data_IF_479085681481
#
_entry.id   IF_479085681481
#
_cell.length_a   1.000
_cell.length_b   1.000
_cell.length_c   1.000
_cell.angle_alpha   90.00
_cell.angle_beta   90.00
_cell.angle_gamma   90.00
#
_symmetry.space_group_name_H-M   'P 1'
#
loop_
_entity.id
_entity.type
_entity.pdbx_description
1 polymer ?
#
# COMPACT_ATOMS: atom_id res chain seq x y z
N UNK A 1 4.37 11.08 -41.03
CA UNK A 1 3.77 11.57 -40.13
C UNK A 1 3.88 10.27 -38.71
N UNK A 2 4.61 10.78 -37.46
CA UNK A 2 4.35 9.33 -36.53
C UNK A 2 2.86 10.07 -36.07
N UNK A 3 2.21 8.90 -35.61
CA UNK A 3 0.59 9.33 -35.15
C UNK A 3 1.37 8.87 -33.27
N UNK A 4 0.49 9.56 -32.61
CA UNK A 4 0.27 9.13 -30.97
C UNK A 4 -1.04 8.53 -30.84
N UNK A 5 -0.44 7.36 -30.18
CA UNK A 5 -1.32 6.04 -30.52
C UNK A 5 -1.45 5.96 -28.39
N UNK A 6 -2.94 6.03 -27.61
CA UNK A 6 -2.73 5.85 -26.37
C UNK A 6 -3.85 4.71 -26.60
N UNK A 7 -3.46 4.00 -25.61
CA UNK A 7 -3.92 2.42 -25.24
C UNK A 7 -4.44 2.13 -23.57
N UNK A 8 -4.87 1.20 -22.94
CA UNK A 8 -5.02 1.44 -21.94
C UNK A 8 -4.96 -0.48 -21.37
N UNK A 9 -4.28 -1.07 -21.30
CA UNK A 9 -3.80 -3.06 -21.21
C UNK A 9 -3.52 -3.15 -19.76
N UNK A 10 -4.03 -4.10 -19.53
CA UNK A 10 -3.12 -4.98 -18.08
C UNK A 10 -2.45 -6.00 -18.56
N UNK A 11 -1.75 -6.39 -20.00
CA UNK A 11 -1.21 -7.07 -20.30
C UNK A 11 0.48 -6.75 -20.58
N UNK A 12 1.01 -6.99 -19.32
CA UNK A 12 2.65 -6.71 -19.20
C UNK A 12 3.20 -7.09 -20.46
N UNK A 13 3.55 -8.21 -21.13
CA UNK A 13 4.03 -8.46 -22.43
C UNK A 13 3.67 -7.23 -23.88
N UNK A 14 2.04 -7.01 -23.70
CA UNK A 14 1.89 -6.18 -24.89
C UNK A 14 2.33 -4.77 -24.55
N UNK A 15 2.28 -4.10 -23.33
CA UNK A 15 3.00 -3.03 -22.88
C UNK A 15 4.16 -3.07 -22.61
N UNK A 16 5.27 -4.07 -22.56
CA UNK A 16 6.81 -3.87 -22.77
C UNK A 16 7.39 -3.98 -23.99
N UNK A 17 6.56 -4.83 -24.90
CA UNK A 17 6.27 -4.27 -26.60
C UNK A 17 6.30 -3.33 -27.38
N UNK A 18 5.37 -2.45 -26.65
CA UNK A 18 4.90 -1.33 -27.60
C UNK A 18 4.55 0.00 -26.75
N UNK A 19 4.57 -0.42 -25.85
CA UNK A 19 4.70 1.38 -24.59
C UNK A 19 6.25 1.42 -24.49
N UNK A 20 6.13 3.24 -25.34
CA UNK A 20 7.56 4.17 -24.95
C UNK A 20 7.47 5.34 -23.79
N UNK A 21 6.02 5.38 -23.21
CA UNK A 21 5.32 6.45 -22.22
C UNK A 21 4.71 5.89 -21.74
N UNK A 22 4.89 5.65 -20.03
CA UNK A 22 3.88 5.26 -19.03
C UNK A 22 2.77 6.41 -18.89
N UNK A 23 1.85 6.23 -19.01
CA UNK A 23 0.43 7.30 -17.96
C UNK A 23 0.17 6.54 -16.78
N UNK A 24 0.44 6.74 -15.37
CA UNK A 24 0.23 5.72 -14.14
C UNK A 24 -0.90 6.73 -13.32
N UNK A 25 -1.91 6.30 -13.69
CA UNK A 25 -2.85 6.77 -12.69
C UNK A 25 -2.97 6.46 -11.43
N UNK A 26 -2.48 6.83 -10.11
CA UNK A 26 -2.49 6.24 -8.74
C UNK A 26 -3.84 6.98 -7.83
N UNK A 27 -3.84 6.20 -6.91
CA UNK A 27 -4.58 7.03 -5.91
C UNK A 27 -3.52 7.01 -4.36
N UNK A 28 -3.48 8.32 -4.09
CA UNK A 28 -2.75 8.23 -2.87
C UNK A 28 -3.47 9.03 -1.53
N UNK A 29 -2.41 9.18 -0.26
CA UNK A 29 -3.07 9.11 0.52
C UNK A 29 -4.27 8.81 0.76
N UNK A 30 -3.99 7.62 1.30
CA UNK A 30 -5.23 6.89 1.68
C UNK A 30 -6.39 6.87 0.76
N UNK A 31 -5.96 6.38 -1.02
CA UNK A 31 -6.88 6.73 -1.83
C UNK A 31 -7.91 7.87 -2.24
N UNK A 32 -7.52 9.44 -1.27
CA UNK A 32 -8.47 10.53 -1.17
C UNK A 32 -7.92 11.36 -2.09
N UNK A 33 -6.91 11.30 -3.01
CA UNK A 33 -6.11 12.26 -3.92
C UNK A 33 -5.75 11.54 -4.88
N UNK A 34 -6.35 11.98 -6.12
CA UNK A 34 -5.43 11.02 -7.90
C UNK A 34 -4.37 11.77 -7.86
N UNK A 35 -3.30 10.74 -8.26
CA UNK A 35 -2.04 11.72 -9.05
C UNK A 35 -1.59 10.81 -10.22
N UNK A 36 -1.29 11.56 -11.50
CA UNK A 36 -0.93 11.15 -12.82
C UNK A 36 0.37 11.37 -12.48
N UNK A 37 0.92 9.96 -12.76
CA UNK A 37 2.74 9.91 -13.46
C UNK A 37 3.07 10.18 -14.66
N UNK A 38 3.57 10.73 -15.37
CA UNK A 38 4.13 10.67 -16.92
C UNK A 38 5.43 10.21 -16.89
N UNK A 39 5.79 9.33 -17.46
CA UNK A 39 7.75 8.35 -17.46
C UNK A 39 7.76 8.26 -18.78
N UNK A 40 8.68 8.58 -19.17
CA UNK A 40 9.12 8.24 -20.56
C UNK A 40 10.24 7.29 -20.42
N UNK A 41 9.60 5.72 -20.06
CA UNK A 41 10.63 5.01 -20.17
C UNK A 41 9.82 3.92 -20.90
N UNK A 42 10.34 2.95 -21.31
CA UNK A 42 9.84 1.36 -21.61
C UNK A 42 8.81 0.91 -20.52
N UNK A 43 8.20 0.15 -20.21
CA UNK A 43 7.43 -0.85 -19.34
C UNK A 43 8.39 -1.62 -18.12
N UNK A 44 9.21 -1.98 -18.75
CA UNK A 44 10.19 -3.07 -18.16
C UNK A 44 10.93 -1.80 -16.80
N UNK A 45 11.55 -0.93 -17.27
CA UNK A 45 11.94 -0.11 -16.48
C UNK A 45 11.63 1.00 -16.13
N UNK A 46 10.62 1.02 -16.23
CA UNK A 46 9.07 1.71 -15.69
C UNK A 46 8.49 0.66 -14.34
N UNK A 47 8.76 -0.57 -14.80
CA UNK A 47 8.43 -1.61 -13.57
C UNK A 47 9.23 -1.69 -12.82
N UNK A 48 10.76 -2.22 -12.85
CA UNK A 48 11.80 -1.84 -12.24
C UNK A 48 11.90 -0.72 -11.15
N UNK A 49 11.69 0.42 -11.78
CA UNK A 49 11.80 1.86 -11.14
C UNK A 49 10.87 1.42 -10.17
N UNK A 50 9.56 1.16 -10.45
CA UNK A 50 8.54 1.54 -9.47
C UNK A 50 8.88 0.44 -8.56
N UNK A 51 9.09 -0.90 -8.62
CA UNK A 51 9.32 -1.45 -7.50
C UNK A 51 10.58 -1.11 -6.89
N UNK A 52 11.42 -0.79 -7.40
CA UNK A 52 12.69 -0.14 -6.58
C UNK A 52 11.85 1.06 -5.39
N UNK A 53 11.30 1.77 -5.94
CA UNK A 53 10.82 3.02 -5.38
C UNK A 53 9.84 2.82 -3.69
N UNK A 54 8.98 1.38 -4.48
CA UNK A 54 8.13 0.92 -3.44
C UNK A 54 8.88 -0.04 -2.31
N UNK A 55 10.00 -0.63 -2.20
CA UNK A 55 11.02 -1.04 -0.92
C UNK A 55 11.85 -0.38 -0.43
N UNK A 56 11.75 1.32 -1.54
CA UNK A 56 12.53 2.42 -0.47
C UNK A 56 11.35 2.77 0.02
N UNK A 57 10.41 3.00 -0.13
CA UNK A 57 9.78 3.63 0.72
C UNK A 57 8.97 3.01 1.81
N UNK A 58 9.05 1.34 1.60
CA UNK A 58 8.82 0.38 2.62
C UNK A 58 9.82 0.30 3.72
N UNK A 59 11.13 0.16 3.23
CA UNK A 59 12.32 0.48 4.05
C UNK A 59 12.07 1.79 4.95
N UNK A 60 11.75 2.97 4.42
CA UNK A 60 11.66 4.08 5.22
C UNK A 60 10.96 4.13 6.29
N UNK A 61 10.16 4.12 5.69
CA UNK A 61 8.13 3.73 6.99
C UNK A 61 8.79 2.92 8.11
N UNK A 62 9.37 1.31 7.76
CA UNK A 62 9.90 0.58 8.78
C UNK A 62 11.21 1.83 9.82
N UNK A 63 11.81 2.00 9.25
CA UNK A 63 13.14 2.72 10.12
C UNK A 63 12.27 4.04 10.71
N UNK A 64 11.63 4.72 10.13
CA UNK A 64 10.75 5.96 10.75
C UNK A 64 9.62 5.25 12.09
N UNK A 65 9.27 4.25 11.75
CA UNK A 65 8.38 3.15 12.69
C UNK A 65 9.31 2.95 13.87
N UNK A 66 10.89 2.08 13.79
CA UNK A 66 11.35 2.00 14.75
C UNK A 66 12.24 3.01 15.49
N UNK A 67 11.90 4.33 14.93
CA UNK A 67 12.88 5.69 14.91
C UNK A 67 11.92 6.03 15.85
N UNK A 68 10.39 5.90 15.96
CA UNK A 68 9.68 6.35 16.69
C UNK A 68 9.35 5.12 18.17
N UNK A 69 9.09 4.33 17.58
CA UNK A 69 9.06 3.13 18.98
C UNK A 69 9.87 3.79 19.63
N UNK A 70 11.33 3.75 19.50
CA UNK A 70 12.42 4.19 20.22
C UNK A 70 12.63 5.01 21.38
N UNK A 71 11.48 6.19 20.32
CA UNK A 71 11.08 7.56 21.24
C UNK A 71 10.02 7.57 22.54
N UNK A 72 9.11 6.95 21.70
CA UNK A 72 7.79 6.45 22.66
C UNK A 72 8.35 5.75 23.89
N UNK A 73 9.41 4.89 23.80
CA UNK A 73 9.69 3.70 24.90
C UNK A 73 10.38 4.45 25.97
N UNK A 74 11.59 5.66 25.63
CA UNK A 74 12.10 6.52 26.31
C UNK A 74 11.28 7.42 26.96
N UNK A 75 10.36 8.07 26.36
CA UNK A 75 9.39 8.38 26.82
C UNK A 75 8.63 7.95 27.98
N UNK A 76 7.73 7.11 27.91
CA UNK A 76 7.25 6.05 28.56
C UNK A 76 8.11 6.03 29.80
N UNK A 77 9.51 5.61 29.70
CA UNK A 77 10.13 5.64 30.86
C UNK A 77 10.16 6.86 32.29
N UNK A 78 10.47 8.44 31.52
CA UNK A 78 10.62 9.33 32.02
C UNK A 78 9.16 9.22 32.43
N UNK A 79 7.75 9.37 31.74
CA UNK A 79 6.68 9.49 32.07
C UNK A 79 6.11 8.94 33.55
N UNK A 80 6.73 7.42 33.25
CA UNK A 80 6.59 6.12 34.51
C UNK A 80 6.95 6.83 35.90
N UNK A 81 8.87 7.77 35.70
CA UNK A 81 9.56 7.76 36.63
C UNK A 81 8.98 8.87 37.24
N UNK A 82 8.21 9.78 36.77
CA UNK A 82 7.74 11.32 36.75
C UNK A 82 6.73 10.85 37.87
N UNK A 83 5.78 10.27 37.40
CA UNK A 83 4.71 9.28 37.72
C UNK A 83 4.69 8.84 39.56
N UNK A 84 6.05 8.02 39.34
CA UNK A 84 6.24 7.32 40.71
C UNK A 84 7.30 8.18 41.44
N UNK A 85 7.70 9.13 41.16
CA UNK A 85 8.22 10.59 41.61
C UNK A 85 7.42 11.23 42.60
N UNK A 86 5.95 11.62 42.07
CA UNK A 86 4.86 12.36 42.62
C UNK A 86 4.06 11.57 43.26
N UNK A 87 4.08 10.04 43.18
CA UNK A 87 3.43 9.62 44.20
C UNK A 87 4.11 9.60 45.45
N UNK A 88 5.24 9.33 45.41
CA UNK A 88 6.37 9.03 46.43
C UNK A 88 6.70 10.10 47.51
N UNK A 89 6.49 11.37 46.88
CA UNK A 89 6.72 12.50 47.43
C UNK A 89 5.68 13.09 48.58
N UNK A 90 6.48 13.44 49.59
CA UNK A 90 6.10 13.76 50.92
C UNK A 90 6.20 15.43 50.64
N UNK A 91 7.05 15.92 50.55
CA UNK A 91 7.55 17.53 50.33
C UNK A 91 6.62 18.24 49.21
N UNK A 92 6.25 19.36 49.54
CA UNK A 92 4.82 19.96 48.79
C UNK A 92 5.86 21.03 47.99
N UNK A 93 7.02 21.38 47.85
CA UNK A 93 7.90 22.01 47.03
C UNK A 93 8.71 20.87 45.83
N UNK A 94 8.96 20.01 46.35
CA UNK A 94 9.62 18.82 45.34
C UNK A 94 8.08 18.49 44.54
N UNK A 95 6.90 18.09 45.22
CA UNK A 95 5.63 18.02 44.54
C UNK A 95 5.18 18.72 43.43
N UNK A 96 5.41 20.14 43.81
CA UNK A 96 4.62 21.03 42.80
C UNK A 96 5.96 21.39 41.37
N UNK A 97 7.35 20.83 41.55
CA UNK A 97 8.39 21.12 40.42
C UNK A 97 8.32 19.09 39.58
N UNK A 98 7.44 18.51 40.26
CA UNK A 98 7.30 17.36 39.60
C UNK A 98 6.05 17.08 38.95
N UNK A 99 5.22 18.24 39.22
CA UNK A 99 3.89 18.22 38.53
C UNK A 99 3.65 19.15 37.57
N UNK A 100 4.70 20.46 37.06
CA UNK A 100 5.74 21.46 36.40
C UNK A 100 5.89 20.27 35.53
N UNK A 101 6.89 19.07 35.89
CA UNK A 101 7.67 18.40 34.74
C UNK A 101 6.99 17.45 34.18
N UNK A 102 5.80 16.83 34.76
CA UNK A 102 4.73 15.71 34.39
C UNK A 102 3.84 16.94 32.99
N UNK A 103 3.52 17.66 33.58
CA UNK A 103 2.79 19.08 32.56
C UNK A 103 4.02 18.98 31.44
N UNK A 104 5.00 18.96 31.02
CA UNK A 104 6.26 19.22 30.07
C UNK A 104 5.83 17.58 29.27
N UNK A 105 6.45 16.52 29.92
CA UNK A 105 6.33 15.31 29.23
C UNK A 105 4.43 15.09 29.28
N UNK A 106 3.84 15.81 29.37
CA UNK A 106 2.59 15.16 28.59
C UNK A 106 2.38 15.90 27.49
N UNK A 107 2.90 17.50 27.63
CA UNK A 107 2.92 18.65 26.38
C UNK A 107 3.72 17.64 24.48
N UNK A 108 4.89 16.70 25.72
CA UNK A 108 5.93 16.18 24.72
C UNK A 108 5.04 14.97 23.82
N UNK A 109 4.70 14.02 24.53
CA UNK A 109 3.74 13.26 23.93
C UNK A 109 2.48 13.47 23.36
N UNK A 110 1.79 14.95 23.32
CA UNK A 110 1.42 15.11 22.04
C UNK A 110 1.92 15.44 20.78
N UNK A 111 3.28 16.16 21.22
CA UNK A 111 4.28 16.53 20.20
C UNK A 111 4.33 15.25 19.30
N UNK A 112 4.50 14.74 20.01
CA UNK A 112 5.07 12.80 19.19
C UNK A 112 4.00 12.15 18.50
N UNK A 113 2.96 12.63 18.95
CA UNK A 113 1.52 11.72 18.58
C UNK A 113 1.10 12.67 16.93
N UNK A 114 1.44 13.92 17.23
CA UNK A 114 1.71 15.12 15.94
C UNK A 114 2.66 14.00 14.78
N UNK A 115 4.20 14.26 15.34
CA UNK A 115 4.54 13.71 14.31
C UNK A 115 4.34 12.17 14.02
N UNK A 116 3.77 11.38 14.65
CA UNK A 116 3.59 10.50 14.09
C UNK A 116 2.30 10.57 12.76
N UNK A 117 1.58 11.01 12.93
CA UNK A 117 1.15 11.81 11.56
C UNK A 117 1.78 11.70 10.11
N UNK A 118 2.76 12.45 10.05
CA UNK A 118 4.03 12.57 9.20
C UNK A 118 4.99 11.81 8.99
N UNK A 119 4.81 10.58 10.04
CA UNK A 119 5.81 9.79 8.91
C UNK A 119 5.14 8.82 7.49
N UNK A 120 6.13 8.25 7.06
CA UNK A 120 6.26 7.38 5.97
C UNK A 120 5.13 6.64 5.95
N UNK A 121 4.38 6.42 5.37
CA UNK A 121 3.29 5.73 5.10
C UNK A 121 4.13 3.87 4.53
N UNK A 122 3.44 3.26 4.66
CA UNK A 122 4.30 1.67 4.24
C UNK A 122 3.56 1.77 2.83
N UNK A 123 3.88 1.44 1.83
CA UNK A 123 3.30 1.25 0.77
C UNK A 123 2.44 0.32 0.87
N UNK A 124 1.02 0.12 0.12
CA UNK A 124 0.04 -0.76 0.02
C UNK A 124 0.92 -1.80 -0.99
N UNK A 125 0.98 -2.81 -0.67
CA UNK A 125 1.97 -3.61 -1.56
C UNK A 125 0.50 -4.21 -2.38
N UNK A 126 0.43 -3.94 -3.75
CA UNK A 126 -0.51 -4.76 -4.72
C UNK A 126 -0.61 -6.11 -4.71
N UNK A 127 -1.08 -6.72 -3.28
CA UNK A 127 -1.08 -7.98 -3.09
C UNK A 127 -1.39 -8.84 -5.21
N UNK A 128 0.17 -9.48 -5.31
CA UNK A 128 0.08 -10.27 -6.63
C UNK A 128 -1.00 -10.94 -6.21
N UNK A 129 -2.09 -11.55 -7.12
CA UNK A 129 -2.55 -12.73 -6.76
C UNK A 129 -1.54 -14.01 -7.19
N UNK A 130 -1.52 -14.42 -6.33
CA UNK A 130 -0.55 -15.68 -6.49
C UNK A 130 -2.00 -17.11 -6.73
N UNK A 131 -2.23 -17.22 -7.72
CA UNK A 131 -2.49 -18.53 -7.68
C UNK A 131 -1.85 -19.57 -7.78
N UNK A 132 -1.74 -20.22 -6.61
CA UNK A 132 -1.09 -21.53 -6.13
C UNK A 132 -1.83 -22.69 -6.80
N UNK A 133 -1.60 -23.47 -7.86
CA UNK A 133 -2.37 -24.58 -8.16
C UNK A 133 -1.50 -25.79 -7.47
N UNK A 134 -1.40 -26.27 -6.57
CA UNK A 134 -0.57 -27.29 -5.69
C UNK A 134 -1.87 -28.24 -5.72
N UNK A 135 -1.04 -29.54 -6.53
CA UNK A 135 -2.17 -30.64 -6.69
C UNK A 135 -2.85 -31.34 -7.65
N UNK A 136 -3.05 -30.65 -8.37
CA UNK A 136 -4.27 -30.57 -9.20
C UNK A 136 -3.45 -32.39 -10.48
N UNK A 137 -4.49 -33.23 -9.83
CA UNK A 137 -4.49 -34.43 -10.54
C UNK A 137 -5.16 -33.88 -12.20
N UNK A 138 -4.57 -34.29 -13.38
CA UNK A 138 -5.12 -34.17 -14.76
C UNK A 138 -6.32 -34.86 -15.08
N UNK A 139 -7.41 -33.82 -14.95
CA UNK A 139 -8.35 -35.04 -15.54
C UNK A 139 -8.23 -35.89 -16.75
N UNK A 140 -9.01 -36.66 -16.66
CA UNK A 140 -9.24 -37.60 -18.25
C UNK A 140 -9.26 -36.76 -19.00
N UNK A 141 -8.78 -37.19 -20.58
CA UNK A 141 -8.80 -36.25 -21.41
C UNK A 141 -10.33 -35.94 -22.33
N UNK A 142 -10.70 -37.31 -22.05
CA UNK A 142 -11.93 -37.89 -22.64
C UNK A 142 -13.48 -36.90 -21.61
N UNK A 143 -12.83 -36.22 -20.59
CA UNK A 143 -13.76 -35.81 -19.81
C UNK A 143 -14.50 -34.44 -20.10
N UNK A 144 -15.42 -33.98 -20.40
CA UNK A 144 -15.79 -32.64 -21.00
C UNK A 144 -16.16 -31.66 -19.71
N UNK A 145 -15.28 -30.73 -19.68
CA UNK A 145 -15.38 -29.89 -18.44
C UNK A 145 -16.48 -28.53 -18.32
N UNK A 146 -16.37 -28.17 -19.88
CA UNK A 146 -17.26 -27.50 -20.12
C UNK A 146 -18.19 -27.44 -21.35
N UNK A 147 -19.30 -28.06 -21.52
CA UNK A 147 -20.04 -27.94 -22.68
C UNK A 147 -21.16 -26.71 -22.97
N UNK A 148 -20.46 -25.70 -24.08
CA UNK A 148 -22.13 -24.22 -23.49
C UNK A 148 -21.71 -24.59 -24.95
N UNK A 149 -23.72 -24.60 -24.76
CA UNK A 149 -24.69 -24.51 -26.40
C UNK A 149 -25.76 -23.47 -26.27
N UNK A 150 -25.24 -22.48 -26.55
CA UNK A 150 -25.74 -21.46 -26.67
C UNK A 150 -26.22 -20.64 -27.93
N UNK A 151 -26.98 -20.07 -28.38
CA UNK A 151 -27.25 -19.31 -29.62
C UNK A 151 -27.08 -17.98 -29.53
N UNK A 152 -27.42 -17.48 -28.29
CA UNK A 152 -27.09 -16.26 -27.97
C UNK A 152 -26.75 -15.79 -26.47
N UNK A 153 -25.07 -15.43 -26.54
CA UNK A 153 -24.77 -14.33 -25.29
C UNK A 153 -25.47 -13.45 -25.20
N UNK A 154 -26.69 -13.03 -24.09
CA UNK A 154 -27.19 -11.53 -23.72
C UNK A 154 -26.38 -11.23 -22.69
N UNK A 155 -26.67 -9.78 -22.43
CA UNK A 155 -27.22 -9.46 -20.72
C UNK A 155 -27.99 -8.25 -20.68
N UNK A 156 -29.34 -8.56 -20.35
CA UNK A 156 -30.34 -7.62 -20.67
C UNK A 156 -30.88 -7.39 -22.28
N UNK A 157 -31.15 -6.17 -22.76
CA UNK A 157 -31.63 -6.61 -24.09
C UNK A 157 -30.41 -6.76 -25.19
N UNK A 158 -28.69 -6.32 -24.40
CA UNK A 158 -28.05 -6.59 -25.43
C UNK A 158 -27.30 -7.59 -25.68
N UNK A 159 -27.01 -8.25 -27.08
CA UNK A 159 -26.56 -9.08 -27.09
C UNK A 159 -25.00 -9.36 -27.67
N UNK A 160 -24.27 -9.82 -26.90
CA UNK A 160 -22.90 -9.92 -27.05
C UNK A 160 -22.06 -10.81 -27.82
N UNK A 161 -22.78 -12.31 -28.20
CA UNK A 161 -22.30 -13.04 -29.07
C UNK A 161 -23.57 -13.61 -29.42
N UNK A 162 -23.21 -14.01 -30.83
CA UNK A 162 -24.25 -15.03 -31.42
C UNK A 162 -23.76 -16.21 -31.84
N UNK A 163 -24.08 -17.46 -31.44
CA UNK A 163 -23.71 -18.95 -31.96
C UNK A 163 -22.53 -19.32 -31.11
N UNK A 164 -22.32 -19.10 -30.15
CA UNK A 164 -21.77 -19.31 -29.13
C UNK A 164 -21.43 -21.01 -28.75
N UNK A 165 -20.55 -21.90 -29.64
CA UNK A 165 -19.90 -23.15 -28.98
C UNK A 165 -18.72 -22.88 -28.78
N UNK A 166 -18.91 -23.87 -27.35
CA UNK A 166 -17.13 -23.89 -26.49
C UNK A 166 -17.32 -25.31 -26.47
N UNK A 167 -16.95 -25.96 -26.36
CA UNK A 167 -16.66 -28.14 -25.80
C UNK A 167 -15.11 -27.89 -25.61
#
# INVERSE_FOLDING_TARGET
>A
MRQTVIFISHDEDFLSETADTIVHLRLVKHRKEAETLVEHLDYDRYSEQRKANLARQSQQAANDQRAYDKTMEKHRRVKQNVETALLSTKDSAAGRLLAKKMKTVLSQEKRYEKLAQYMTQKSLEEEQIQLFFSDIQPLPASKVLIQLEKENLSIGERILSQGLQLT
#
